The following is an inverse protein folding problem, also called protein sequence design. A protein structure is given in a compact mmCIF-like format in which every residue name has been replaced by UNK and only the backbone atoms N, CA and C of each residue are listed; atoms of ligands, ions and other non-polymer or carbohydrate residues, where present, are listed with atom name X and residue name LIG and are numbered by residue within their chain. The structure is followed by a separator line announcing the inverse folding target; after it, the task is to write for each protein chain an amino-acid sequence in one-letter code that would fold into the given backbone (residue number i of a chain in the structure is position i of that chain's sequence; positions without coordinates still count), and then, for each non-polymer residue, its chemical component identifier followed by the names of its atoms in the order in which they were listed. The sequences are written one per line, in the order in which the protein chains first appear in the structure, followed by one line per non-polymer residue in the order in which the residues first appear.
data_IF_970701294095
#
_entry.id   IF_970701294095
#
_cell.length_a   1.000
_cell.length_b   1.000
_cell.length_c   1.000
_cell.angle_alpha   90.00
_cell.angle_beta   90.00
_cell.angle_gamma   90.00
#
_symmetry.space_group_name_H-M   'P 1'
#
loop_
_entity.id
_entity.type
_entity.pdbx_description
1 polymer ?
#
# COMPACT_ATOMS: atom_id res chain seq x y z
N UNK A 1 -9.12 -1.21 16.38
CA UNK A 1 -9.31 -0.36 15.24
C UNK A 1 -8.13 0.13 15.19
N UNK A 2 -7.42 0.25 14.21
CA UNK A 2 -5.71 0.84 13.85
C UNK A 2 -6.04 2.39 13.69
N UNK A 3 -4.84 3.16 14.51
CA UNK A 3 -4.99 4.42 14.14
C UNK A 3 -4.71 5.07 12.81
N UNK A 4 -4.72 6.15 12.40
CA UNK A 4 -4.13 6.38 10.84
C UNK A 4 -2.97 6.65 11.01
N UNK A 5 -2.71 7.38 11.78
CA UNK A 5 -0.97 6.77 11.66
C UNK A 5 -0.20 5.97 11.41
N UNK A 6 -0.63 4.88 12.23
CA UNK A 6 -0.08 3.59 12.02
C UNK A 6 0.10 3.27 10.74
N UNK A 7 -1.17 3.48 10.64
CA UNK A 7 -1.78 2.86 8.80
C UNK A 7 -0.91 3.52 7.58
N UNK A 8 -0.48 4.74 7.81
CA UNK A 8 0.33 5.69 7.28
C UNK A 8 1.90 4.61 7.11
N UNK A 9 2.66 4.86 8.36
CA UNK A 9 3.73 3.74 8.52
C UNK A 9 3.64 2.46 7.99
N UNK A 10 2.80 1.53 8.29
CA UNK A 10 2.39 0.49 7.21
C UNK A 10 2.41 0.54 5.72
N UNK A 11 1.96 1.74 5.47
CA UNK A 11 1.93 2.02 3.81
C UNK A 11 2.96 2.18 3.53
N UNK A 12 3.69 3.87 4.12
CA UNK A 12 4.71 3.43 3.90
C UNK A 12 6.25 2.63 3.63
N UNK A 13 6.12 1.81 4.70
CA UNK A 13 7.32 0.69 4.31
C UNK A 13 6.57 -0.70 3.20
N UNK A 14 5.49 -0.11 3.30
CA UNK A 14 4.68 -1.24 1.87
C UNK A 14 5.49 -0.67 0.81
N UNK A 15 5.47 0.58 0.24
CA UNK A 15 5.88 2.09 -0.54
C UNK A 15 7.46 1.23 -0.38
N UNK A 16 8.00 1.17 0.68
CA UNK A 16 9.21 1.29 0.61
C UNK A 16 9.69 -0.47 -0.17
N UNK A 17 9.17 -1.09 0.18
CA UNK A 17 9.41 -2.72 0.09
C UNK A 17 9.01 -2.98 -1.72
N UNK A 18 8.09 -2.33 -1.97
CA UNK A 18 7.44 -1.71 -3.19
C UNK A 18 8.76 -1.27 -4.49
N UNK A 19 9.21 -0.48 -3.94
CA UNK A 19 10.44 0.41 -4.49
C UNK A 19 11.59 -0.66 -4.54
N UNK A 20 12.00 -1.17 -3.54
CA UNK A 20 12.70 -2.51 -4.03
C UNK A 20 12.62 -3.22 -4.21
N UNK A 21 11.35 -3.97 -5.52
CA UNK A 21 11.00 -5.01 -6.56
C UNK A 21 11.01 -4.02 -7.59
N UNK A 22 12.04 -4.64 -8.42
CA UNK A 22 12.06 -4.33 -9.69
C UNK A 22 11.07 -4.65 -10.64
N UNK A 23 10.46 -5.72 -10.27
CA UNK A 23 9.58 -6.41 -11.30
C UNK A 23 8.07 -5.50 -10.82
N UNK A 24 7.89 -5.31 -9.60
CA UNK A 24 6.39 -4.64 -8.95
C UNK A 24 6.38 -3.40 -9.39
N UNK A 25 7.52 -2.63 -9.13
CA UNK A 25 7.84 -0.85 -9.14
C UNK A 25 6.96 -0.95 -10.47
N UNK A 26 7.42 -1.06 -11.75
CA UNK A 26 7.57 -0.76 -12.90
C UNK A 26 5.86 -1.02 -13.20
N UNK A 27 5.44 -2.44 -12.83
CA UNK A 27 3.85 -2.74 -12.88
C UNK A 27 2.78 -1.55 -12.29
N UNK A 28 3.34 -1.23 -10.82
CA UNK A 28 2.44 0.25 -10.03
C UNK A 28 2.35 1.09 -10.91
N UNK A 29 3.66 1.52 -11.25
CA UNK A 29 3.43 2.39 -12.43
C UNK A 29 3.20 2.79 -13.42
N UNK A 30 2.72 1.62 -13.91
CA UNK A 30 2.37 1.12 -15.28
C UNK A 30 0.29 1.34 -15.00
N UNK A 31 0.23 0.54 -13.52
CA UNK A 31 -1.60 0.68 -12.87
C UNK A 31 -1.85 1.64 -12.83
N UNK A 32 -1.07 2.93 -11.86
CA UNK A 32 -1.26 3.68 -11.41
C UNK A 32 -1.52 5.26 -12.48
N UNK A 33 -0.79 4.81 -13.27
CA UNK A 33 0.31 5.95 -14.00
C UNK A 33 1.06 7.22 -13.61
N UNK A 34 1.47 6.66 -12.29
CA UNK A 34 2.41 7.54 -11.65
C UNK A 34 3.86 7.28 -12.01
N UNK A 35 4.57 8.46 -11.87
CA UNK A 35 6.15 8.72 -12.19
C UNK A 35 7.06 8.26 -11.04
N UNK A 36 8.02 8.15 -11.20
CA UNK A 36 9.06 7.77 -9.86
C UNK A 36 8.97 9.42 -8.91
N UNK A 37 9.01 9.97 -9.59
CA UNK A 37 9.03 11.75 -9.09
C UNK A 37 7.65 11.84 -8.46
N UNK A 38 6.10 11.65 -8.77
CA UNK A 38 5.20 11.52 -8.36
C UNK A 38 5.01 10.47 -7.07
N UNK A 39 5.55 9.45 -7.10
CA UNK A 39 5.94 8.50 -5.56
C UNK A 39 6.43 9.30 -4.32
N UNK A 40 7.43 10.01 -4.89
CA UNK A 40 8.45 11.04 -3.62
C UNK A 40 7.38 11.91 -3.46
N UNK A 41 6.39 12.88 -4.27
CA UNK A 41 5.79 13.47 -3.87
C UNK A 41 4.15 13.21 -3.34
N UNK A 42 3.97 12.43 -3.63
CA UNK A 42 2.65 11.31 -2.91
C UNK A 42 2.79 10.46 -1.70
N UNK A 43 4.50 10.18 -1.50
CA UNK A 43 4.50 9.68 -0.01
C UNK A 43 4.05 9.07 1.06
N UNK A 44 3.85 10.83 0.95
CA UNK A 44 3.28 11.83 2.25
C UNK A 44 1.86 12.16 2.39
N UNK A 45 0.85 11.63 1.16
CA UNK A 45 -0.59 11.78 0.53
C UNK A 45 -1.33 10.30 1.75
N UNK A 46 -2.19 10.46 2.26
CA UNK A 46 -2.89 9.53 2.97
C UNK A 46 -4.02 8.15 1.86
N UNK A 47 -4.28 9.22 1.25
CA UNK A 47 -4.66 8.67 -0.02
C UNK A 47 -3.91 7.52 -1.46
N UNK A 48 -2.87 8.17 -1.63
CA UNK A 48 -1.61 7.37 -2.30
C UNK A 48 -1.06 6.36 -1.66
N UNK A 49 -1.06 6.71 -0.14
CA UNK A 49 -0.62 5.28 0.76
C UNK A 49 -1.86 4.06 0.70
N UNK A 50 -2.88 4.53 0.52
CA UNK A 50 -4.48 3.52 0.43
C UNK A 50 -4.03 3.22 -1.15
N UNK A 51 -3.73 3.40 -2.19
CA UNK A 51 -3.51 3.17 -3.42
C UNK A 51 -2.28 1.87 -3.64
N UNK A 52 -1.40 1.89 -2.50
CA UNK A 52 -0.14 1.53 -2.22
C UNK A 52 -0.66 -0.25 -1.91
N UNK A 53 -1.55 0.38 -0.67
CA UNK A 53 -2.11 -1.20 -0.25
C UNK A 53 -2.56 -1.66 -0.55
N UNK A 54 -3.76 -1.23 -1.53
CA UNK A 54 -4.80 -1.94 -2.39
C UNK A 54 -4.12 -2.73 -3.67
N UNK A 55 -3.05 -1.87 -4.52
CA UNK A 55 -2.18 -2.59 -5.33
C UNK A 55 -1.75 -3.77 -4.35
N UNK A 56 -1.00 -3.87 -3.44
CA UNK A 56 -0.07 -5.03 -3.02
C UNK A 56 -1.26 -6.30 -2.83
N UNK A 57 -2.49 -5.74 -2.36
CA UNK A 57 -3.68 -6.92 -2.03
C UNK A 57 -4.44 -7.33 -3.02
N UNK A 58 -3.73 -6.79 -4.43
CA UNK A 58 -4.83 -7.64 -5.19
C UNK A 58 -3.92 -8.99 -5.61
N UNK A 59 -2.80 -9.36 -5.24
CA UNK A 59 -1.93 -11.11 -5.01
C UNK A 59 -1.63 -11.47 -3.98
N UNK A 60 -2.05 -12.14 -3.53
CA UNK A 60 -1.86 -13.08 -2.06
C UNK A 60 -0.34 -13.34 -2.03
N UNK A 61 0.45 -13.90 -3.25
CA UNK A 61 1.62 -13.82 -3.07
C UNK A 61 2.99 -12.19 -2.47
N UNK A 62 2.22 -11.04 -3.14
CA UNK A 62 3.01 -9.87 -2.88
C UNK A 62 2.44 -9.69 -1.39
N UNK A 63 0.81 -9.72 -0.98
CA UNK A 63 0.95 -9.67 0.02
C UNK A 63 1.95 -10.53 1.18
N UNK A 64 2.21 -11.71 1.05
CA UNK A 64 3.27 -12.40 1.62
C UNK A 64 4.20 -12.10 2.03
N UNK A 65 4.41 -11.50 0.45
CA UNK A 65 6.15 -11.08 0.34
C UNK A 65 6.45 -9.77 1.23
N UNK A 66 5.56 -8.92 1.18
CA UNK A 66 5.51 -7.88 1.88
C UNK A 66 5.67 -8.19 3.57
N UNK A 67 4.51 -9.15 4.05
CA UNK A 67 4.09 -9.59 5.39
C UNK A 67 5.74 -9.93 5.95
N UNK A 68 6.24 -10.84 5.42
CA UNK A 68 7.25 -11.39 5.62
C UNK A 68 8.61 -10.17 5.81
N UNK A 69 8.95 -9.90 4.84
CA UNK A 69 9.87 -8.52 5.02
C UNK A 69 9.12 -7.78 5.82
N UNK A 70 8.51 -7.11 6.27
CA UNK A 70 7.96 -6.26 7.54
C UNK A 70 7.89 -6.91 8.80
N UNK A 71 7.52 -8.07 8.84
CA UNK A 71 7.43 -8.76 9.94
C UNK A 71 6.62 -8.95 10.78
N UNK A 72 5.31 -8.91 10.27
CA UNK A 72 3.81 -8.51 10.36
C UNK A 72 2.78 -9.38 9.90
N UNK A 73 1.52 -9.91 10.85
CA UNK A 73 0.06 -10.47 10.35
C UNK A 73 -0.01 -9.64 9.06
N UNK A 74 -0.50 -11.11 7.86
CA UNK A 74 -1.95 -10.61 6.85
C UNK A 74 -2.77 -9.34 7.16
N UNK A 75 -3.63 -9.35 8.18
CA UNK A 75 -4.61 -8.85 8.88
C UNK A 75 -4.01 -7.15 8.93
N UNK A 76 -2.93 -7.13 9.51
CA UNK A 76 -2.25 -5.81 9.73
C UNK A 76 -1.93 -4.91 8.09
N UNK A 77 -2.23 -5.58 7.22
CA UNK A 77 -2.83 -5.32 5.52
C UNK A 77 -3.97 -4.56 5.68
N UNK A 78 -5.05 -5.40 6.05
CA UNK A 78 -6.06 -4.68 5.94
C UNK A 78 -6.68 -4.00 6.71
N UNK A 79 -5.95 -4.31 8.49
CA UNK A 79 -6.15 -3.18 9.08
C UNK A 79 -6.08 -1.40 8.76
N UNK A 80 -4.36 -2.12 8.43
CA UNK A 80 -3.64 -0.61 7.85
C UNK A 80 -4.79 -0.07 6.45
N UNK A 81 -5.17 -0.37 5.89
CA UNK A 81 -6.19 0.18 4.43
C UNK A 81 -7.24 0.45 4.96
N UNK A 82 -7.78 -0.27 5.67
CA UNK A 82 -9.43 0.13 6.37
C UNK A 82 -8.84 1.80 7.04
N UNK A 83 -7.89 1.79 7.45
CA UNK A 83 -8.19 2.99 8.33
C UNK A 83 -7.12 4.31 7.89
N UNK A 84 -6.82 3.64 6.00
CA UNK A 84 -6.79 5.03 5.32
C UNK A 84 -8.20 5.32 4.76
N UNK A 85 -7.50 6.76 3.85
CA UNK A 85 -9.03 7.46 2.95
C UNK A 85 -9.15 6.36 1.80
N UNK A 86 -10.76 6.40 1.58
CA UNK A 86 -11.30 5.64 0.34
C UNK A 86 -11.11 3.95 1.30
N UNK A 87 -10.46 3.75 1.86
CA UNK A 87 -10.49 2.17 2.72
C UNK A 87 -12.22 1.87 3.36
N UNK A 88 -12.68 2.89 3.54
CA UNK A 88 -14.06 2.41 3.74
C UNK A 88 -14.56 2.02 2.37
N UNK A 89 -15.17 0.63 2.39
CA UNK A 89 -16.08 0.10 1.27
C UNK A 89 -16.88 0.64 0.20
N UNK A 90 -16.47 2.01 -0.45
CA UNK A 90 -17.68 1.96 -1.55
C UNK A 90 -17.61 0.58 -2.11
N UNK A 91 -18.66 0.77 -1.08
CA UNK A 91 -20.14 -0.50 -1.85
C UNK A 91 -20.89 0.13 -2.76
N UNK A 92 -20.78 0.40 -4.23
CA UNK A 92 -21.42 0.91 -5.33
C UNK A 92 -22.63 0.27 -5.48
N UNK A 93 -23.78 0.33 -4.47
CA UNK A 93 -25.19 -0.60 -5.20
C UNK A 93 -25.60 -0.04 -5.96
#
# INVERSE_FOLDING_TARGET
MMKQDAAETVALQALGWLAANEDLMPTFMGATGASAEDLRTQAGDPVFLGAVLDFIMMDDAWVTGLCDTINVPYDRIMQARQSLPGGAQMNWT
#
